data_IF_947561768087
#
_entry.id   IF_947561768087
#
_cell.length_a   1.000
_cell.length_b   1.000
_cell.length_c   1.000
_cell.angle_alpha   90.00
_cell.angle_beta   90.00
_cell.angle_gamma   90.00
#
_symmetry.space_group_name_H-M   'P 1'
#
loop_
_entity.id
_entity.type
_entity.pdbx_description
1 polymer ?
#
# COMPACT_ATOMS: atom_id res chain seq x y z
N UNK A 1 8.03 -21.20 11.16
CA UNK A 1 6.85 -21.82 10.59
C UNK A 1 5.65 -20.64 11.08
N UNK A 2 5.20 -20.23 9.43
CA UNK A 2 4.52 -19.19 9.52
C UNK A 2 3.27 -19.07 10.44
N UNK A 3 2.58 -18.41 11.42
CA UNK A 3 2.21 -17.91 12.48
C UNK A 3 0.80 -18.62 12.00
N UNK A 4 0.34 -18.66 11.16
CA UNK A 4 -0.91 -18.90 10.05
C UNK A 4 -1.32 -20.79 10.26
N UNK A 5 0.25 -21.27 9.92
CA UNK A 5 0.65 -22.73 9.67
C UNK A 5 0.40 -23.35 11.63
N UNK A 6 0.88 -22.55 12.59
CA UNK A 6 0.61 -22.36 13.99
C UNK A 6 -0.92 -22.81 14.06
N UNK A 7 -1.31 -21.90 14.04
CA UNK A 7 -3.14 -21.67 14.19
C UNK A 7 -3.64 -22.90 13.28
N UNK A 8 -3.35 -23.03 12.18
CA UNK A 8 -3.67 -24.09 11.98
C UNK A 8 -3.71 -25.68 11.98
N UNK A 9 -2.29 -25.71 12.59
CA UNK A 9 -2.31 -27.24 13.23
C UNK A 9 -2.94 -27.17 14.83
N UNK A 10 -3.03 -26.03 15.10
CA UNK A 10 -4.10 -25.59 16.71
C UNK A 10 -5.27 -26.64 16.61
N UNK A 11 -6.05 -25.94 15.40
CA UNK A 11 -7.47 -26.36 15.01
C UNK A 11 -7.51 -27.90 14.68
N UNK A 12 -6.75 -28.59 13.94
CA UNK A 12 -6.64 -29.45 13.37
C UNK A 12 -5.96 -30.41 14.66
N UNK A 13 -5.57 -30.28 15.59
CA UNK A 13 -4.86 -30.87 16.71
C UNK A 13 -6.24 -30.95 17.86
N UNK A 14 -7.02 -29.53 17.95
CA UNK A 14 -7.81 -29.49 18.49
C UNK A 14 -9.24 -30.53 18.39
N UNK A 15 -9.27 -30.42 16.49
CA UNK A 15 -10.15 -31.41 16.05
C UNK A 15 -10.41 -32.42 16.37
N UNK A 16 -8.73 -33.49 16.17
CA UNK A 16 -9.06 -34.77 16.30
C UNK A 16 -8.66 -34.87 17.78
N UNK A 17 -8.19 -34.05 18.60
CA UNK A 17 -8.11 -34.56 20.37
C UNK A 17 -9.76 -35.03 20.66
N UNK A 18 -10.73 -33.90 20.06
CA UNK A 18 -11.83 -33.86 20.59
C UNK A 18 -13.33 -34.74 19.70
N UNK A 19 -12.63 -35.80 18.32
CA UNK A 19 -13.40 -36.83 18.09
C UNK A 19 -12.50 -37.92 17.40
N UNK A 20 -13.09 -38.61 18.55
CA UNK A 20 -12.13 -40.38 18.54
C UNK A 20 -13.01 -40.83 17.34
N UNK A 21 -13.72 -40.88 16.63
CA UNK A 21 -14.70 -41.47 15.91
C UNK A 21 -14.35 -41.87 14.64
N UNK A 22 -15.34 -42.82 14.40
CA UNK A 22 -14.78 -43.41 12.79
C UNK A 22 -15.46 -42.25 11.35
N UNK A 23 -15.80 -41.45 11.74
CA UNK A 23 -16.68 -40.06 10.56
C UNK A 23 -15.84 -39.15 10.93
N UNK A 24 -14.06 -39.19 11.29
CA UNK A 24 -14.04 -38.24 11.75
C UNK A 24 -13.61 -36.73 9.69
N UNK A 25 -13.46 -37.46 8.95
CA UNK A 25 -13.31 -37.44 7.50
C UNK A 25 -14.84 -36.34 7.69
N UNK A 26 -15.99 -36.92 7.92
CA UNK A 26 -17.23 -36.15 7.55
C UNK A 26 -17.65 -35.25 8.68
N UNK A 27 -16.70 -34.93 9.66
CA UNK A 27 -16.84 -34.36 10.36
C UNK A 27 -16.05 -32.55 10.78
N UNK A 28 -15.30 -33.26 9.41
CA UNK A 28 -13.88 -32.36 8.96
C UNK A 28 -14.27 -31.85 8.02
N UNK A 29 -15.07 -32.46 7.00
CA UNK A 29 -15.63 -31.70 5.66
C UNK A 29 -16.70 -30.81 6.63
N UNK A 30 -17.57 -30.76 7.25
CA UNK A 30 -18.39 -30.03 7.80
C UNK A 30 -18.27 -28.79 7.62
N UNK A 31 -18.97 -27.63 7.21
CA UNK A 31 -18.76 -25.89 6.82
C UNK A 31 -18.23 -25.25 8.14
N UNK A 32 -18.37 -25.86 8.76
CA UNK A 32 -17.71 -24.80 9.98
C UNK A 32 -16.15 -25.08 10.13
N UNK A 33 -15.71 -26.46 9.94
CA UNK A 33 -14.32 -26.50 10.14
C UNK A 33 -13.99 -25.51 9.10
N UNK A 34 -14.56 -26.33 7.34
CA UNK A 34 -13.80 -25.52 6.36
C UNK A 34 -13.94 -24.16 6.48
N UNK A 35 -14.86 -23.89 7.22
CA UNK A 35 -15.24 -22.10 6.89
C UNK A 35 -14.31 -21.61 7.85
N UNK A 36 -13.60 -21.96 9.25
CA UNK A 36 -11.98 -21.66 10.26
C UNK A 36 -11.14 -21.90 9.28
N UNK A 37 -10.96 -22.97 8.77
CA UNK A 37 -9.86 -23.55 7.94
C UNK A 37 -9.64 -22.21 6.77
N UNK A 38 -10.71 -22.02 6.05
CA UNK A 38 -10.51 -21.36 5.17
C UNK A 38 -10.28 -19.40 5.02
N UNK A 39 -10.85 -19.38 6.85
CA UNK A 39 -10.44 -17.92 7.37
C UNK A 39 -9.46 -17.70 7.45
N UNK A 40 -8.65 -18.96 8.43
CA UNK A 40 -7.22 -18.77 8.90
C UNK A 40 -6.07 -18.99 7.67
N UNK A 41 -6.14 -19.57 6.61
CA UNK A 41 -5.90 -19.34 5.35
C UNK A 41 -5.91 -18.10 4.42
N UNK A 42 -7.16 -17.53 4.89
CA UNK A 42 -7.43 -16.33 3.77
C UNK A 42 -7.17 -15.18 5.11
N UNK A 43 -6.64 -15.46 6.26
CA UNK A 43 -6.26 -14.21 7.07
C UNK A 43 -5.01 -14.47 6.99
N UNK A 44 -4.12 -14.78 6.16
CA UNK A 44 -2.81 -15.28 6.03
C UNK A 44 -2.79 -15.05 4.63
N UNK A 45 -3.31 -14.90 3.22
CA UNK A 45 -3.03 -14.47 2.34
C UNK A 45 -3.65 -13.03 1.98
N UNK A 46 -4.19 -11.93 3.16
CA UNK A 46 -3.93 -10.45 3.21
C UNK A 46 -3.16 -9.81 2.61
N UNK A 47 -2.01 -9.04 1.57
CA UNK A 47 -1.60 -8.23 1.54
C UNK A 47 -1.14 -7.03 2.83
N UNK A 48 -0.43 -7.17 3.01
CA UNK A 48 0.15 -6.08 3.80
C UNK A 48 -0.03 -4.73 3.15
N UNK A 49 -1.23 -3.75 3.61
CA UNK A 49 -1.38 -2.61 3.10
C UNK A 49 -0.39 -1.75 2.94
N UNK A 50 -0.25 -0.99 2.11
CA UNK A 50 1.06 0.09 1.80
C UNK A 50 0.76 1.18 3.15
N UNK A 51 1.54 1.05 4.01
CA UNK A 51 1.47 2.80 4.75
C UNK A 51 1.16 3.73 4.51
N UNK A 52 1.85 4.08 2.94
CA UNK A 52 1.43 5.12 2.24
C UNK A 52 0.07 5.64 1.67
N UNK A 53 -0.41 4.21 1.46
CA UNK A 53 -1.52 4.22 0.69
C UNK A 53 -2.06 5.68 1.30
N UNK A 54 -2.83 6.30 0.15
CA UNK A 54 -4.31 7.24 0.95
C UNK A 54 -5.41 6.40 1.30
N UNK A 55 -5.89 6.94 2.24
CA UNK A 55 -6.72 6.37 3.51
C UNK A 55 -7.66 7.04 3.10
N UNK A 56 -8.60 5.52 2.58
CA UNK A 56 -10.26 6.32 1.98
C UNK A 56 -11.29 7.09 2.66
N UNK A 57 -11.88 7.85 1.63
CA UNK A 57 -12.50 9.21 2.50
C UNK A 57 -13.56 8.97 3.42
N UNK A 58 -13.59 9.73 4.55
CA UNK A 58 -14.47 9.34 5.70
C UNK A 58 -16.36 9.53 4.83
N UNK A 59 -16.89 8.84 5.14
CA UNK A 59 -18.55 9.14 5.24
C UNK A 59 -19.08 9.98 5.80
N UNK A 60 -20.27 10.33 5.99
CA UNK A 60 -21.27 11.43 6.71
C UNK A 60 -21.47 10.79 7.49
N UNK A 61 -21.47 9.78 7.92
CA UNK A 61 -22.08 8.90 9.40
C UNK A 61 -20.17 8.80 9.97
N UNK A 62 -18.86 8.78 9.33
CA UNK A 62 -18.00 8.89 10.15
C UNK A 62 -17.63 10.65 11.09
N UNK A 63 -17.97 11.41 10.00
CA UNK A 63 -18.24 13.22 10.35
C UNK A 63 -18.78 13.39 11.26
N UNK A 64 -20.45 12.53 11.49
CA UNK A 64 -21.12 12.51 12.46
C UNK A 64 -20.45 11.92 13.87
N UNK A 65 -20.03 11.04 13.75
CA UNK A 65 -19.26 9.73 14.87
C UNK A 65 -18.16 10.86 15.42
N UNK A 66 -17.07 11.46 14.89
CA UNK A 66 -15.83 12.36 14.88
C UNK A 66 -16.83 13.61 16.03
N UNK A 67 -17.87 14.09 15.70
CA UNK A 67 -18.24 15.19 16.38
C UNK A 67 -18.97 15.12 17.71
N UNK A 68 -19.66 14.18 17.34
CA UNK A 68 -20.88 13.45 18.25
C UNK A 68 -20.59 12.53 19.12
N UNK A 69 -19.24 11.46 19.17
CA UNK A 69 -18.27 10.65 20.41
C UNK A 69 -18.21 11.34 21.14
N UNK A 70 -17.33 12.25 21.50
CA UNK A 70 -16.52 12.71 22.45
C UNK A 70 -17.88 12.93 23.48
N UNK A 71 -19.15 13.71 22.96
CA UNK A 71 -20.22 14.23 23.43
C UNK A 71 -20.94 13.16 23.69
N UNK A 72 -21.30 12.15 23.44
CA UNK A 72 -22.06 10.66 23.87
C UNK A 72 -21.26 10.24 24.87
N UNK A 73 -19.65 9.68 24.82
CA UNK A 73 -18.78 9.73 25.31
C UNK A 73 -18.95 10.00 26.76
N UNK A 74 -18.73 11.64 27.22
CA UNK A 74 -19.38 12.24 28.34
C UNK A 74 -20.73 11.32 29.30
N UNK A 75 -21.91 11.81 28.34
CA UNK A 75 -23.15 11.45 28.69
C UNK A 75 -23.23 10.21 29.13
N UNK A 76 -22.53 9.20 28.25
CA UNK A 76 -22.30 7.97 28.67
C UNK A 76 -21.51 7.48 30.45
N UNK A 77 -21.93 7.25 31.32
CA UNK A 77 -21.36 6.44 32.41
C UNK A 77 -19.57 6.39 32.22
N UNK A 78 -18.61 7.04 33.31
CA UNK A 78 -17.55 6.97 32.95
C UNK A 78 -17.41 5.66 32.89
N UNK A 79 -16.31 5.11 31.79
CA UNK A 79 -15.66 3.90 31.58
C UNK A 79 -16.90 2.90 30.96
N UNK A 80 -18.02 3.26 30.04
CA UNK A 80 -18.44 2.89 29.33
C UNK A 80 -17.75 2.46 27.83
N UNK A 81 -18.06 1.26 27.54
CA UNK A 81 -17.22 0.14 26.12
C UNK A 81 -17.54 1.24 24.95
N UNK A 82 -16.09 1.33 24.16
CA UNK A 82 -16.50 2.17 22.67
C UNK A 82 -17.76 1.82 21.85
N UNK A 83 -17.92 0.19 22.38
CA UNK A 83 -18.89 -0.48 21.81
C UNK A 83 -20.05 0.38 21.92
N UNK A 84 -20.42 0.53 23.29
CA UNK A 84 -21.67 1.30 23.47
C UNK A 84 -21.72 2.67 22.77
N UNK A 85 -20.82 3.22 22.99
CA UNK A 85 -21.03 4.72 22.49
C UNK A 85 -21.15 4.65 20.68
N UNK A 86 -20.83 3.78 20.50
CA UNK A 86 -20.70 3.50 18.16
C UNK A 86 -22.18 2.88 18.36
N UNK A 87 -22.99 2.51 18.99
CA UNK A 87 -24.32 1.94 19.23
C UNK A 87 -25.11 2.91 19.49
N UNK A 88 -25.04 3.69 20.34
CA UNK A 88 -25.88 5.26 20.80
C UNK A 88 -25.94 6.18 19.49
N UNK A 89 -24.51 6.19 18.71
CA UNK A 89 -24.23 7.17 17.87
C UNK A 89 -24.91 6.67 16.24
N UNK A 90 -25.34 5.53 16.07
CA UNK A 90 -26.16 4.74 15.50
C UNK A 90 -27.24 4.95 15.14
N UNK A 91 -27.85 4.63 16.39
CA UNK A 91 -29.12 5.09 16.92
C UNK A 91 -29.45 6.95 16.41
N UNK A 92 -28.90 7.46 16.54
CA UNK A 92 -29.03 9.01 16.79
C UNK A 92 -29.13 9.42 15.46
N UNK A 93 -28.18 8.70 14.24
CA UNK A 93 -27.92 8.80 13.16
C UNK A 93 -29.36 8.14 12.75
N UNK A 94 -29.53 7.44 13.18
CA UNK A 94 -31.08 6.94 12.14
C UNK A 94 -32.04 7.79 12.34
N UNK A 95 -32.50 8.28 13.91
CA UNK A 95 -33.40 9.00 14.13
C UNK A 95 -33.21 10.32 13.12
N UNK A 96 -32.19 10.87 13.44
CA UNK A 96 -31.67 12.25 12.29
C UNK A 96 -31.98 11.69 10.51
N UNK A 97 -32.17 10.86 10.33
CA UNK A 97 -32.30 10.22 8.98
C UNK A 97 -34.28 10.42 8.36
N UNK A 98 -34.30 9.57 9.89
CA UNK A 98 -36.68 8.95 9.65
C UNK A 98 -36.99 10.77 10.08
N UNK A 99 -36.21 11.68 10.70
CA UNK A 99 -36.45 13.22 11.47
C UNK A 99 -36.93 13.85 10.15
N UNK A 100 -37.88 14.44 10.20
CA UNK A 100 -38.56 15.64 9.45
C UNK A 100 -38.27 17.24 9.53
N UNK A 101 -37.84 17.21 10.74
CA UNK A 101 -37.21 18.62 11.29
C UNK A 101 -36.09 19.12 10.34
N UNK A 102 -36.09 20.35 9.89
CA UNK A 102 -35.54 21.16 9.26
C UNK A 102 -33.99 21.26 9.57
N UNK A 103 -34.13 21.76 10.84
CA UNK A 103 -32.77 21.57 11.78
C UNK A 103 -32.16 20.12 11.63
N UNK A 104 -32.85 18.98 11.67
CA UNK A 104 -31.84 17.77 11.58
C UNK A 104 -31.49 17.34 9.88
N UNK A 105 -32.46 17.83 9.18
CA UNK A 105 -32.09 17.76 7.60
C UNK A 105 -30.78 18.64 7.36
N UNK A 106 -30.58 20.29 7.88
CA UNK A 106 -29.80 20.96 7.85
C UNK A 106 -28.50 20.07 8.17
N UNK A 107 -28.23 19.51 9.51
CA UNK A 107 -27.53 19.01 10.28
C UNK A 107 -26.48 17.84 9.21
N UNK A 108 -27.69 16.85 8.30
CA UNK A 108 -27.40 15.75 7.44
C UNK A 108 -27.21 16.39 6.47
N UNK A 109 -27.19 17.36 5.98
CA UNK A 109 -26.64 18.12 4.45
C UNK A 109 -25.28 18.84 4.78
N UNK A 110 -24.89 19.42 6.09
CA UNK A 110 -23.22 19.52 6.76
C UNK A 110 -22.76 18.68 6.51
N UNK A 111 -23.16 17.71 6.54
CA UNK A 111 -22.25 16.21 7.06
C UNK A 111 -22.00 15.56 5.44
N UNK A 112 -23.54 15.26 4.94
CA UNK A 112 -22.90 15.03 3.66
C UNK A 112 -21.72 16.06 2.47
N UNK A 113 -21.99 17.36 2.91
CA UNK A 113 -21.14 18.35 2.26
C UNK A 113 -19.78 17.73 2.51
N UNK A 114 -19.78 17.40 3.86
CA UNK A 114 -18.14 17.18 4.47
C UNK A 114 -17.77 15.99 3.54
N UNK A 115 -18.42 14.83 3.51
CA UNK A 115 -18.12 13.64 2.98
C UNK A 115 -18.12 13.73 1.43
N UNK A 116 -18.60 14.73 0.51
CA UNK A 116 -18.55 14.72 -0.55
C UNK A 116 -16.80 15.33 -0.31
N UNK A 117 -16.71 17.02 0.35
CA UNK A 117 -15.38 16.99 0.07
C UNK A 117 -13.88 16.06 0.43
N UNK A 118 -14.60 15.42 1.62
CA UNK A 118 -13.41 14.03 1.77
C UNK A 118 -13.16 13.36 0.56
N UNK A 119 -14.39 13.06 -0.24
CA UNK A 119 -14.49 11.76 -1.29
C UNK A 119 -13.37 12.86 -2.48
N UNK A 120 -13.92 14.17 -2.44
CA UNK A 120 -13.05 14.61 -3.65
C UNK A 120 -11.23 14.80 -3.48
N UNK A 121 -10.78 14.55 -2.14
CA UNK A 121 -9.75 14.97 -1.31
C UNK A 121 -9.14 13.27 -1.76
N UNK A 122 -9.82 12.21 -1.18
CA UNK A 122 -9.25 11.23 -1.80
C UNK A 122 -8.84 10.79 -2.59
N UNK A 123 -10.04 11.20 -3.69
CA UNK A 123 -9.84 10.62 -4.87
C UNK A 123 -8.39 11.71 -5.58
N UNK A 124 -8.21 12.91 -5.24
CA UNK A 124 -6.80 13.53 -5.54
C UNK A 124 -5.62 12.79 -4.74
N UNK A 125 -5.83 12.60 -3.42
CA UNK A 125 -4.83 11.68 -2.86
C UNK A 125 -4.56 10.76 -3.97
N UNK A 126 -5.80 9.51 -4.13
CA UNK A 126 -5.42 8.54 -4.61
C UNK A 126 -4.83 8.61 -6.28
N UNK A 127 -5.23 9.81 -7.25
CA UNK A 127 -4.70 10.14 -8.60
C UNK A 127 -2.83 10.29 -8.04
N UNK A 128 -3.11 11.32 -7.23
CA UNK A 128 -1.48 11.51 -6.87
C UNK A 128 -0.32 10.07 -6.34
N UNK A 129 -1.33 8.92 -6.04
CA UNK A 129 -0.77 8.40 -5.47
C UNK A 129 0.09 7.18 -6.42
N UNK A 130 1.24 7.30 -6.38
CA UNK A 130 2.05 6.24 -7.16
C UNK A 130 2.33 4.78 -6.57
N UNK A 131 1.52 3.36 -6.51
CA UNK A 131 1.71 2.72 -5.85
C UNK A 131 3.25 2.09 -6.12
N UNK A 132 3.66 1.38 -5.21
CA UNK A 132 5.04 1.05 -5.06
C UNK A 132 4.77 -0.20 -5.88
N UNK A 133 5.86 0.12 -7.14
CA UNK A 133 5.74 -0.74 -8.23
C UNK A 133 6.02 -2.30 -7.74
N UNK A 134 6.07 -2.77 -6.30
CA UNK A 134 5.86 -3.80 -6.21
C UNK A 134 4.62 -4.78 -5.82
N UNK A 135 3.51 -4.42 -6.27
CA UNK A 135 2.36 -5.56 -5.81
C UNK A 135 2.08 -6.29 -7.09
N UNK A 136 2.97 -6.36 -7.81
CA UNK A 136 2.22 -7.17 -9.52
C UNK A 136 3.24 -8.13 -9.90
N UNK A 137 4.28 -8.84 -8.67
CA UNK A 137 4.98 -9.59 -9.07
C UNK A 137 5.53 -10.26 -7.77
N UNK A 138 4.28 -10.64 -6.73
CA UNK A 138 4.53 -11.72 -6.19
C UNK A 138 3.30 -12.97 -5.86
N UNK A 139 3.07 -13.37 -7.18
CA UNK A 139 1.97 -14.37 -7.39
C UNK A 139 3.45 -15.82 -7.45
N UNK A 140 3.87 -15.79 -6.77
CA UNK A 140 4.57 -17.37 -6.26
C UNK A 140 5.29 -17.39 -5.22
N UNK A 141 5.07 -18.44 -4.14
CA UNK A 141 4.86 -19.25 -2.95
C UNK A 141 6.76 -19.80 -3.74
N UNK A 142 7.65 -19.24 -2.74
CA UNK A 142 8.21 -20.38 -1.93
C UNK A 142 9.29 -19.21 -1.69
N UNK A 143 9.43 -20.36 -0.13
CA UNK A 143 10.25 -19.84 0.73
C UNK A 143 11.92 -20.75 0.32
N UNK A 144 12.76 -20.45 0.05
CA UNK A 144 14.47 -21.31 -0.10
C UNK A 144 15.39 -19.87 -0.71
N UNK A 145 16.40 -19.51 0.46
CA UNK A 145 17.73 -19.59 0.33
C UNK A 145 18.06 -17.95 -0.59
N UNK A 146 18.70 -17.26 0.66
CA UNK A 146 20.24 -16.58 0.45
C UNK A 146 20.28 -15.26 -0.38
N UNK A 147 21.00 -14.29 0.58
CA UNK A 147 21.52 -13.22 -0.11
C UNK A 147 21.46 -12.01 -1.18
N UNK A 148 20.76 -11.38 -0.84
CA UNK A 148 21.13 -9.80 -0.21
C UNK A 148 20.10 -8.79 -0.09
N UNK A 149 20.14 -8.20 0.96
CA UNK A 149 19.13 -6.48 1.25
C UNK A 149 19.65 -5.52 -0.21
N UNK A 150 18.37 -5.96 -1.26
CA UNK A 150 18.33 -4.71 -1.81
C UNK A 150 17.54 -4.17 -1.25
N UNK A 151 17.57 -3.08 -0.86
CA UNK A 151 16.66 -1.81 -0.62
C UNK A 151 15.37 -1.88 -1.81
N UNK A 152 13.85 -1.63 -1.35
CA UNK A 152 13.66 -0.90 -2.80
C UNK A 152 14.15 0.07 -3.16
N UNK A 153 14.86 -0.17 -4.49
CA UNK A 153 15.38 1.29 -5.36
C UNK A 153 14.19 2.05 -5.54
N UNK A 154 13.32 2.49 -4.59
CA UNK A 154 12.22 3.35 -5.35
C UNK A 154 13.03 4.73 -6.24
N UNK A 155 13.04 4.93 -7.30
CA UNK A 155 13.17 5.51 -8.15
C UNK A 155 13.63 5.11 -10.32
N UNK A 156 13.70 6.16 -10.78
CA UNK A 156 14.00 5.59 -12.13
C UNK A 156 14.85 4.51 -12.10
N UNK A 157 14.13 3.62 -13.35
CA UNK A 157 16.00 2.36 -13.51
C UNK A 157 16.79 3.37 -14.42
N UNK A 158 17.90 2.54 -13.45
CA UNK A 158 19.39 3.28 -13.91
C UNK A 158 19.53 2.96 -15.76
N UNK A 159 20.02 4.06 -16.42
CA UNK A 159 20.31 3.98 -18.05
C UNK A 159 20.89 2.25 -17.98
N UNK A 160 21.04 1.88 -19.19
CA UNK A 160 21.65 0.76 -19.87
C UNK A 160 22.65 1.86 -20.50
N UNK A 161 24.13 0.35 -20.26
CA UNK A 161 25.12 0.45 -20.50
C UNK A 161 25.03 0.65 -22.24
N UNK A 162 26.27 0.50 -22.70
CA UNK A 162 26.35 0.11 -24.21
C UNK A 162 26.34 -1.21 -24.75
N UNK A 163 26.96 -2.21 -23.95
CA UNK A 163 26.81 -3.50 -23.49
C UNK A 163 25.46 -3.89 -23.81
N UNK A 164 24.90 -3.21 -22.92
CA UNK A 164 23.60 -3.71 -22.37
C UNK A 164 22.43 -3.73 -23.49
N UNK A 165 22.90 -2.89 -24.52
CA UNK A 165 22.13 -2.44 -25.84
C UNK A 165 22.55 -3.43 -26.90
N UNK A 166 23.91 -3.83 -27.11
CA UNK A 166 24.26 -4.47 -27.50
C UNK A 166 23.77 -5.90 -27.48
N UNK A 167 23.71 -6.70 -26.16
CA UNK A 167 23.37 -7.83 -25.78
C UNK A 167 21.34 -7.88 -26.20
N UNK A 168 21.34 -6.54 -25.86
CA UNK A 168 19.65 -7.09 -26.53
C UNK A 168 19.34 -6.97 -27.98
N UNK A 169 19.99 -6.68 -28.73
CA UNK A 169 19.92 -6.91 -30.29
C UNK A 169 20.43 -8.27 -30.70
N UNK A 170 21.34 -8.31 -30.34
CA UNK A 170 22.01 -9.84 -30.60
C UNK A 170 21.91 -10.88 -30.21
N UNK A 171 20.99 -10.94 -28.74
CA UNK A 171 20.60 -12.31 -27.93
C UNK A 171 19.83 -12.81 -28.63
N UNK A 172 18.71 -12.54 -29.48
CA UNK A 172 18.19 -13.41 -30.02
C UNK A 172 18.57 -13.74 -31.06
N UNK A 173 19.56 -13.25 -32.36
CA UNK A 173 20.09 -14.03 -33.14
C UNK A 173 21.66 -14.67 -32.57
N UNK A 174 22.13 -14.38 -30.96
CA UNK A 174 23.53 -15.47 -30.62
C UNK A 174 22.45 -16.86 -30.42
N UNK A 175 20.55 -16.63 -29.54
CA UNK A 175 20.28 -17.58 -29.08
C UNK A 175 19.48 -18.60 -30.49
N UNK A 176 19.34 -18.13 -31.99
CA UNK A 176 19.15 -18.87 -33.17
C UNK A 176 20.19 -19.61 -33.26
N UNK A 177 21.40 -18.97 -33.77
CA UNK A 177 22.73 -19.60 -34.03
C UNK A 177 23.37 -20.95 -33.37
N UNK A 178 22.86 -21.06 -31.98
CA UNK A 178 22.61 -21.99 -30.63
C UNK A 178 22.20 -22.92 -30.97
N UNK A 179 21.97 -24.00 -30.78
CA UNK A 179 21.39 -25.42 -30.45
C UNK A 179 20.26 -25.42 -29.25
N UNK A 180 19.48 -25.25 -29.65
CA UNK A 180 17.23 -25.18 -28.64
C UNK A 180 17.92 -25.99 -27.65
N UNK A 181 17.91 -25.17 -26.67
CA UNK A 181 18.20 -25.76 -25.02
C UNK A 181 19.50 -25.19 -24.35
N UNK A 182 20.00 -24.63 -25.54
CA UNK A 182 21.38 -23.74 -24.33
C UNK A 182 20.39 -22.67 -23.18
N UNK A 183 21.85 -22.93 -22.70
CA UNK A 183 21.57 -22.09 -21.24
C UNK A 183 21.95 -20.62 -21.10
N UNK A 184 20.93 -19.66 -20.74
CA UNK A 184 20.74 -18.64 -20.87
C UNK A 184 22.27 -18.04 -20.40
N UNK A 185 22.95 -18.54 -19.62
CA UNK A 185 24.07 -18.46 -19.05
C UNK A 185 25.78 -18.43 -20.38
N UNK A 186 25.28 -19.41 -21.13
CA UNK A 186 26.38 -19.60 -22.01
C UNK A 186 25.92 -18.56 -23.49
N UNK A 187 25.13 -18.26 -23.89
CA UNK A 187 24.49 -17.19 -24.83
C UNK A 187 25.01 -15.95 -24.16
N UNK A 188 24.95 -15.76 -22.95
CA UNK A 188 25.30 -14.03 -22.41
C UNK A 188 27.04 -14.66 -22.36
N UNK A 189 27.77 -15.42 -21.80
CA UNK A 189 29.50 -15.37 -22.62
C UNK A 189 29.84 -15.18 -23.60
N UNK A 190 29.49 -16.19 -24.67
CA UNK A 190 29.57 -15.86 -26.19
C UNK A 190 29.58 -14.49 -26.41
N UNK A 191 28.22 -13.48 -26.26
CA UNK A 191 27.61 -12.34 -26.41
C UNK A 191 28.90 -11.71 -25.80
N UNK A 192 29.58 -11.92 -24.52
CA UNK A 192 30.52 -11.01 -24.34
C UNK A 192 31.71 -10.99 -24.71
N UNK A 193 32.48 -12.10 -25.61
CA UNK A 193 33.67 -12.65 -26.16
C UNK A 193 33.31 -11.56 -27.24
N UNK A 194 32.12 -11.19 -28.27
CA UNK A 194 31.43 -10.98 -29.58
C UNK A 194 31.90 -9.19 -29.24
N UNK A 195 31.60 -9.00 -27.86
CA UNK A 195 31.40 -7.86 -27.55
C UNK A 195 33.30 -7.16 -27.36
N UNK A 196 34.14 -8.10 -26.69
CA UNK A 196 35.48 -7.88 -26.96
C UNK A 196 35.87 -7.55 -28.27
N UNK A 197 35.49 -8.55 -29.24
CA UNK A 197 35.97 -8.35 -30.53
C UNK A 197 35.32 -6.99 -31.18
N UNK A 198 33.94 -6.72 -30.74
CA UNK A 198 33.61 -6.00 -31.39
C UNK A 198 34.34 -4.09 -31.31
N UNK A 199 34.53 -4.00 -29.70
CA UNK A 199 34.99 -3.69 -28.76
C UNK A 199 36.69 -2.78 -29.65
N UNK A 200 37.47 -3.85 -29.58
CA UNK A 200 38.60 -3.79 -30.33
C UNK A 200 38.59 -3.24 -31.40
N UNK A 201 37.75 -3.91 -32.52
CA UNK A 201 36.95 -3.20 -33.61
C UNK A 201 36.48 -1.83 -33.88
N UNK A 202 36.60 -1.15 -33.01
CA UNK A 202 36.00 0.17 -32.76
C UNK A 202 34.65 0.49 -33.21
N UNK A 203 34.05 -0.16 -33.43
CA UNK A 203 32.41 -0.59 -34.16
C UNK A 203 31.64 -0.67 -33.21
N UNK A 204 31.83 -0.04 -32.10
CA UNK A 204 31.21 0.15 -30.68
C UNK A 204 30.02 1.86 -30.69
N UNK A 205 30.47 2.56 -31.45
CA UNK A 205 29.69 3.89 -31.73
C UNK A 205 28.66 3.78 -31.41
N UNK A 206 27.99 3.08 -32.35
CA UNK A 206 26.41 3.16 -32.62
C UNK A 206 25.99 2.63 -31.27
N UNK A 207 26.39 1.78 -30.55
CA UNK A 207 25.85 1.36 -29.18
C UNK A 207 26.33 2.10 -27.74
N UNK A 208 27.51 2.90 -28.17
CA UNK A 208 27.90 4.21 -27.22
C UNK A 208 26.95 5.45 -27.64
N UNK A 209 26.56 5.86 -28.51
CA UNK A 209 25.48 6.55 -28.59
C UNK A 209 24.08 6.33 -28.16
N UNK A 210 23.63 4.88 -28.49
CA UNK A 210 21.95 4.61 -27.50
C UNK A 210 22.24 5.09 -26.05
N UNK A 211 23.13 4.55 -25.72
CA UNK A 211 23.97 4.44 -23.88
C UNK A 211 23.80 5.87 -23.40
N UNK A 212 24.60 6.59 -24.48
CA UNK A 212 24.43 8.06 -24.20
C UNK A 212 23.21 8.95 -23.90
N UNK A 213 22.12 9.11 -25.02
CA UNK A 213 20.86 8.96 -24.91
C UNK A 213 20.02 8.25 -23.32
N UNK A 214 20.42 6.72 -23.56
CA UNK A 214 19.97 6.85 -22.21
C UNK A 214 19.91 6.86 -21.05
N UNK A 215 21.41 7.43 -20.80
CA UNK A 215 22.43 8.52 -19.68
C UNK A 215 20.93 9.64 -19.63
N UNK A 216 21.32 10.23 -20.75
CA UNK A 216 20.37 11.87 -20.59
C UNK A 216 18.47 11.55 -20.13
N UNK A 217 17.44 10.43 -20.44
CA UNK A 217 16.82 9.97 -20.14
C UNK A 217 16.75 9.89 -19.07
N UNK A 218 17.68 9.09 -18.38
CA UNK A 218 17.52 8.49 -17.10
C UNK A 218 18.01 9.95 -15.94
N UNK A 219 19.42 10.44 -16.54
CA UNK A 219 19.15 12.03 -15.45
C UNK A 219 17.99 12.85 -15.61
N UNK A 220 17.01 13.06 -16.73
CA UNK A 220 15.85 13.79 -17.01
C UNK A 220 14.84 13.27 -16.13
N UNK A 221 14.51 11.85 -16.05
CA UNK A 221 13.71 10.68 -15.09
C UNK A 221 13.98 11.37 -13.86
N UNK A 222 15.31 10.98 -13.78
CA UNK A 222 15.94 10.88 -11.95
C UNK A 222 15.71 12.57 -11.36
N UNK A 223 16.17 13.73 -12.42
CA UNK A 223 15.94 14.97 -12.09
C UNK A 223 14.39 15.46 -11.48
N UNK A 224 13.66 14.85 -12.49
CA UNK A 224 12.23 14.99 -12.59
C UNK A 224 12.03 14.02 -10.62
N UNK A 225 11.94 12.91 -10.46
CA UNK A 225 12.58 12.04 -9.52
C UNK A 225 12.54 13.03 -8.35
N UNK A 226 13.80 13.38 -8.09
CA UNK A 226 14.43 14.72 -6.82
C UNK A 226 13.79 15.17 -6.95
N UNK A 227 13.03 16.10 -8.15
CA UNK A 227 12.15 17.22 -8.00
C UNK A 227 10.62 17.08 -6.84
N UNK A 228 10.22 16.09 -7.67
CA UNK A 228 9.14 15.12 -6.86
C UNK A 228 8.78 15.52 -5.41
N UNK A 229 10.18 14.58 -5.33
CA UNK A 229 10.59 14.34 -3.84
C UNK A 229 10.91 15.16 -3.21
N UNK A 230 11.42 16.51 -3.69
CA UNK A 230 11.57 17.96 -2.97
C UNK A 230 10.49 18.51 -2.59
N UNK A 231 9.43 18.71 -3.78
CA UNK A 231 8.06 19.59 -3.36
C UNK A 231 7.09 18.64 -2.78
N UNK A 232 7.05 17.12 -2.73
CA UNK A 232 6.27 16.62 -1.87
C UNK A 232 7.03 16.83 -0.08
N UNK A 233 7.90 17.15 -0.36
CA UNK A 233 8.79 17.08 1.54
C UNK A 233 8.06 18.70 1.86
N UNK A 234 8.46 19.77 0.40
CA UNK A 234 8.59 21.19 1.16
C UNK A 234 7.15 21.94 1.03
N UNK A 235 5.55 21.51 0.25
CA UNK A 235 4.43 21.79 0.45
C UNK A 235 4.26 21.24 1.57
N UNK A 236 4.68 20.25 2.33
CA UNK A 236 3.68 19.90 3.68
C UNK A 236 4.46 20.70 4.95
N UNK A 237 5.84 21.36 4.53
CA UNK A 237 5.99 22.64 5.44
C UNK A 237 5.43 24.15 5.28
N UNK A 238 5.27 24.39 4.32
CA UNK A 238 4.73 25.70 3.65
C UNK A 238 3.15 26.09 4.11
N UNK A 239 2.20 24.97 3.63
CA UNK A 239 1.03 24.86 3.98
C UNK A 239 0.29 25.27 5.95
N UNK A 240 1.18 24.40 6.07
CA UNK A 240 1.32 24.19 7.56
C UNK A 240 1.66 25.86 8.31
N UNK A 241 2.69 26.63 7.87
CA UNK A 241 3.58 27.41 8.64
C UNK A 241 2.45 28.60 8.04
N UNK A 242 1.97 28.82 6.69
CA UNK A 242 0.80 29.92 6.29
C UNK A 242 -0.68 29.68 7.15
N UNK A 243 -1.16 28.89 7.89
CA UNK A 243 -2.03 28.30 8.25
C UNK A 243 -1.83 29.04 9.78
N UNK A 244 -0.80 28.35 10.72
CA UNK A 244 -0.79 28.77 12.19
C UNK A 244 -0.04 30.23 11.95
N UNK A 245 0.14 31.09 10.82
CA UNK A 245 0.61 32.63 10.91
C UNK A 245 -0.83 33.50 11.12
N UNK A 246 -2.13 32.53 10.22
CA UNK A 246 -3.30 33.49 9.88
C UNK A 246 -4.38 33.08 11.67
N UNK A 247 -4.07 32.26 12.53
CA UNK A 247 -4.49 32.35 13.45
C UNK A 247 -5.52 33.34 14.58
N UNK A 248 -6.43 33.82 14.68
CA UNK A 248 -6.44 34.90 15.76
C UNK A 248 -5.99 34.27 17.02
N UNK A 249 -5.25 35.36 17.45
CA UNK A 249 -5.08 35.82 19.22
C UNK A 249 -5.84 35.65 19.80
N UNK A 250 -6.86 34.66 20.33
CA UNK A 250 -8.29 35.15 21.22
C UNK A 250 -7.84 34.46 22.40
N UNK A 251 -7.80 35.25 23.79
CA UNK A 251 -6.84 35.05 25.11
C UNK A 251 -7.81 34.34 26.04
N UNK A 252 -6.91 33.16 26.13
CA UNK A 252 -7.41 32.33 27.70
C UNK A 252 -7.40 33.37 29.28
N UNK A 253 -8.68 33.56 29.62
CA UNK A 253 -8.87 33.76 31.13
C UNK A 253 -8.40 32.65 31.48
N UNK A 254 -7.73 32.85 32.54
CA UNK A 254 -7.30 32.15 33.81
C UNK A 254 -7.54 32.37 34.73
N UNK A 255 -8.43 32.03 36.01
CA UNK A 255 -9.05 32.00 37.24
C UNK A 255 -8.08 32.58 38.22
N UNK A 256 -7.88 33.20 39.47
CA UNK A 256 -7.67 33.14 40.92
C UNK A 256 -6.92 32.32 41.27
N UNK A 257 -6.25 32.77 42.44
CA UNK A 257 -5.31 32.69 43.17
C UNK A 257 -5.67 33.42 44.68
N UNK A 258 -6.05 33.74 45.59
CA UNK A 258 -6.48 34.04 47.15
C UNK A 258 -5.12 34.80 47.43
N UNK A 259 -5.17 36.16 48.27
CA UNK A 259 -5.29 36.32 49.41
C UNK A 259 -6.37 37.69 49.59
#
# INVERSE_FOLDING_TARGET
MNLTLKQLNKLITAFLTENESENLCQKWMDGSNQKLARSLVNKSNKPKKDPNAPKRGKSSYLFFCDERRSKVQGELKDGSKATDVTRELGVQWNKLKTSKKPADKKLMTKYIGLAKADKDRYDIDKAAYVPPVAIFAETSSDETKTKTKTKTKVGPARSKSSYLFFCSENRSVVKSELPDGTKNTDITRELGKRWNVLKADGKTTKFDKLAAADKERYQTEKSAYDNLVSVVSDDVSDEIVEEVKKAPKKGAKKLKKKA
#
